data_IF_684719858718
#
_entry.id   IF_684719858718
#
_cell.length_a   1.000
_cell.length_b   1.000
_cell.length_c   1.000
_cell.angle_alpha   90.00
_cell.angle_beta   90.00
_cell.angle_gamma   90.00
#
_symmetry.space_group_name_H-M   'P 1'
#
loop_
_entity.id
_entity.type
_entity.pdbx_description
1 polymer ?
#
# COMPACT_ATOMS: atom_id res chain seq x y z
N UNK A 1 -3.55 -9.34 -23.83
CA UNK A 1 -3.67 -9.24 -22.51
C UNK A 1 -3.63 -10.34 -21.70
N UNK A 2 -2.75 -10.29 -21.08
CA UNK A 2 -2.58 -11.00 -20.01
C UNK A 2 -3.90 -11.23 -18.82
N UNK A 3 -4.53 -12.10 -18.09
CA UNK A 3 -5.63 -12.11 -17.20
C UNK A 3 -4.68 -11.95 -15.92
N UNK A 4 -5.49 -10.93 -14.98
CA UNK A 4 -5.02 -10.52 -13.82
C UNK A 4 -4.87 -11.08 -12.88
N UNK A 5 -5.51 -12.64 -12.76
CA UNK A 5 -5.15 -13.74 -12.29
C UNK A 5 -3.83 -14.32 -12.26
N UNK A 6 -3.35 -14.52 -13.96
CA UNK A 6 -2.04 -14.98 -13.89
C UNK A 6 -0.89 -13.94 -13.73
N UNK A 7 -1.40 -12.61 -13.90
CA UNK A 7 -0.46 -11.38 -13.49
C UNK A 7 -0.35 -11.72 -11.81
N UNK A 8 -0.90 -11.67 -10.77
CA UNK A 8 -0.97 -12.04 -9.24
C UNK A 8 0.09 -13.09 -8.64
N UNK A 9 -0.23 -14.73 -9.46
CA UNK A 9 0.40 -15.56 -9.41
C UNK A 9 1.84 -15.84 -9.79
N UNK A 10 2.19 -14.82 -10.92
CA UNK A 10 3.82 -14.96 -11.57
C UNK A 10 4.41 -13.33 -10.35
N UNK A 11 3.48 -12.84 -10.18
CA UNK A 11 4.27 -11.82 -8.70
C UNK A 11 4.55 -12.54 -7.56
N UNK A 12 3.53 -13.45 -7.34
CA UNK A 12 3.75 -14.47 -6.02
C UNK A 12 4.71 -15.23 -5.81
N UNK A 13 4.89 -15.83 -6.78
CA UNK A 13 6.32 -16.46 -7.30
C UNK A 13 7.58 -15.51 -7.13
N UNK A 14 7.62 -14.67 -7.87
CA UNK A 14 9.12 -13.56 -7.84
C UNK A 14 8.78 -12.86 -6.36
N UNK A 15 8.04 -12.75 -5.31
CA UNK A 15 8.17 -12.52 -4.32
C UNK A 15 8.45 -13.45 -3.14
N UNK A 16 8.29 -14.91 -3.38
CA UNK A 16 9.30 -15.91 -2.96
C UNK A 16 10.36 -16.26 -3.14
N UNK A 17 10.83 -16.24 -4.24
CA UNK A 17 12.20 -15.78 -4.90
C UNK A 17 13.00 -14.94 -4.35
N UNK A 18 12.36 -13.54 -4.27
CA UNK A 18 13.18 -12.81 -3.91
C UNK A 18 13.31 -12.60 -2.12
N UNK A 19 12.57 -12.78 -1.59
CA UNK A 19 12.05 -13.20 -0.47
C UNK A 19 13.34 -14.10 0.07
N UNK A 20 13.45 -15.68 -0.35
CA UNK A 20 14.52 -16.26 -0.22
C UNK A 20 15.76 -15.64 -0.17
N UNK A 21 15.94 -14.33 -1.09
CA UNK A 21 17.33 -14.09 -1.23
C UNK A 21 18.17 -12.44 -0.52
N UNK A 22 16.71 -12.30 0.18
CA UNK A 22 16.48 -11.01 0.90
C UNK A 22 16.24 -9.69 -0.39
N UNK A 23 15.93 -9.77 -1.23
CA UNK A 23 15.67 -8.73 -2.51
C UNK A 23 14.39 -8.32 -2.73
N UNK A 24 13.86 -8.60 -1.94
CA UNK A 24 11.99 -8.18 -1.78
C UNK A 24 11.98 -6.23 -1.48
N UNK A 25 13.37 -5.95 -0.77
CA UNK A 25 12.96 -4.61 -0.26
C UNK A 25 13.45 -3.38 -1.65
N UNK A 26 14.65 -4.01 -2.38
CA UNK A 26 15.16 -3.62 -3.44
C UNK A 26 14.26 -3.35 -4.30
N UNK A 27 13.46 -4.79 -4.67
CA UNK A 27 12.27 -5.08 -5.96
C UNK A 27 11.28 -3.58 -5.56
N UNK A 28 11.10 -3.25 -4.59
CA UNK A 28 9.78 -2.33 -3.99
C UNK A 28 10.39 -1.02 -3.85
N UNK A 29 11.47 -0.94 -3.86
CA UNK A 29 12.37 0.19 -3.95
C UNK A 29 12.23 0.66 -5.23
N UNK A 30 12.36 -0.15 -5.67
CA UNK A 30 12.47 0.10 -7.30
C UNK A 30 11.49 0.52 -8.06
N UNK A 31 9.95 -0.18 -7.83
CA UNK A 31 8.79 -0.24 -8.11
C UNK A 31 8.40 1.58 -7.73
N UNK A 32 8.82 1.69 -6.44
CA UNK A 32 8.64 2.98 -6.02
C UNK A 32 9.21 4.11 -7.03
N UNK A 33 10.32 4.30 -7.05
CA UNK A 33 10.65 4.79 -8.43
C UNK A 33 10.23 5.04 -9.52
N UNK A 34 9.82 3.99 -10.09
CA UNK A 34 9.02 4.11 -11.25
C UNK A 34 7.61 4.86 -10.88
N UNK A 35 7.48 4.32 -10.20
CA UNK A 35 5.66 4.82 -10.06
C UNK A 35 5.91 6.63 -9.87
N UNK A 36 6.60 7.16 -9.26
CA UNK A 36 7.13 8.55 -9.23
C UNK A 36 6.98 9.54 -10.68
N UNK A 37 6.81 8.84 -12.32
CA UNK A 37 6.49 8.90 -13.01
C UNK A 37 4.94 9.53 -13.08
N UNK A 38 4.12 8.80 -12.75
CA UNK A 38 2.92 8.43 -12.98
C UNK A 38 2.15 9.39 -11.26
N UNK A 39 2.77 9.44 -10.42
CA UNK A 39 2.08 10.12 -9.36
C UNK A 39 2.53 11.10 -8.43
N UNK A 40 4.09 11.13 -8.39
CA UNK A 40 4.74 12.11 -7.80
C UNK A 40 4.08 13.55 -7.69
N UNK A 41 4.40 13.77 -9.44
CA UNK A 41 3.72 15.16 -9.28
C UNK A 41 2.32 15.83 -9.04
N UNK A 42 1.43 15.04 -9.24
CA UNK A 42 -0.07 14.75 -8.50
C UNK A 42 -0.14 14.85 -7.01
N UNK A 43 0.92 14.21 -6.65
CA UNK A 43 0.55 13.85 -4.82
C UNK A 43 1.77 14.94 -3.92
N UNK A 44 2.18 15.78 -4.68
CA UNK A 44 2.76 17.03 -4.82
C UNK A 44 2.71 17.97 -4.83
N UNK A 45 1.27 18.76 -6.04
CA UNK A 45 1.02 19.28 -6.26
C UNK A 45 -0.74 19.45 -5.22
N UNK A 46 -1.06 18.79 -5.09
CA UNK A 46 -2.94 18.37 -4.71
C UNK A 46 -2.63 17.47 -3.78
N UNK A 47 -1.05 17.53 -2.50
CA UNK A 47 -1.54 16.64 -1.41
C UNK A 47 -2.32 15.70 -1.17
N UNK A 48 -3.50 15.09 -0.15
CA UNK A 48 -4.11 14.58 -0.39
C UNK A 48 -5.27 13.82 -1.61
N UNK A 49 -5.15 15.31 -1.58
CA UNK A 49 -6.71 15.34 -2.71
C UNK A 49 -6.05 14.56 -3.95
N UNK A 50 -4.94 14.81 -4.51
CA UNK A 50 -4.03 14.09 -5.24
C UNK A 50 -3.96 12.42 -5.30
N UNK A 51 -3.65 12.23 -4.51
CA UNK A 51 -3.64 11.18 -3.57
C UNK A 51 -5.37 9.91 -3.80
N UNK A 52 -5.72 11.20 -3.31
CA UNK A 52 -7.82 10.44 -3.82
C UNK A 52 -8.00 10.43 -5.01
N UNK A 53 -8.04 11.65 -5.85
CA UNK A 53 -7.78 11.00 -7.29
C UNK A 53 -7.05 10.02 -7.84
N UNK A 54 -6.12 9.75 -7.77
CA UNK A 54 -5.42 8.83 -7.94
C UNK A 54 -5.96 7.37 -7.63
N UNK A 55 -6.02 7.16 -6.10
CA UNK A 55 -6.99 6.03 -5.57
C UNK A 55 -8.53 5.67 -6.67
N UNK A 56 -9.00 7.07 -6.94
CA UNK A 56 -10.56 6.69 -7.21
C UNK A 56 -10.65 5.52 -8.77
N UNK A 57 -9.04 6.35 -9.49
CA UNK A 57 -9.05 5.87 -10.74
C UNK A 57 -8.67 4.20 -10.37
N UNK A 58 -7.51 4.10 -9.38
CA UNK A 58 -6.84 2.71 -9.27
C UNK A 58 -8.24 1.98 -9.04
N UNK A 59 -9.40 2.05 -8.14
CA UNK A 59 -10.02 1.28 -7.40
C UNK A 59 -11.09 1.30 -8.55
N UNK A 60 -11.67 1.69 -9.84
CA UNK A 60 -12.07 1.44 -10.92
C UNK A 60 -11.28 0.52 -11.39
N UNK A 61 -10.24 0.73 -11.91
CA UNK A 61 -9.66 -0.31 -13.05
C UNK A 61 -9.17 -1.61 -12.37
N UNK A 62 -8.91 -1.41 -11.21
CA UNK A 62 -8.82 -3.00 -10.41
C UNK A 62 -9.69 -3.51 -9.61
N UNK A 63 -11.03 -3.18 -9.81
CA UNK A 63 -12.46 -3.25 -9.44
C UNK A 63 -11.74 -3.53 -7.51
N UNK A 64 -11.27 -2.74 -6.95
CA UNK A 64 -10.98 -3.08 -5.79
C UNK A 64 -12.11 -2.29 -4.65
N UNK A 65 -12.77 -3.41 -3.76
CA UNK A 65 -13.19 -2.99 -2.31
C UNK A 65 -12.66 -2.26 -1.33
N UNK A 66 -12.77 -1.03 -1.74
CA UNK A 66 -11.69 0.67 -1.07
C UNK A 66 -12.78 1.29 -0.70
N UNK A 67 -13.09 1.34 0.38
CA UNK A 67 -13.71 2.88 0.66
C UNK A 67 -12.41 3.77 1.02
N UNK A 68 -12.79 5.19 0.89
CA UNK A 68 -12.22 5.73 1.25
C UNK A 68 -12.96 7.22 1.57
N UNK A 69 -11.90 7.85 2.55
CA UNK A 69 -12.89 9.02 3.89
C UNK A 69 -11.56 10.01 4.12
N UNK A 70 -12.17 11.29 3.71
CA UNK A 70 -11.61 12.43 4.88
C UNK A 70 -12.17 12.09 5.64
N UNK A 71 -11.29 12.55 6.86
CA UNK A 71 -11.95 12.68 8.50
C UNK A 71 -10.60 12.82 9.16
N UNK A 72 -11.04 13.33 10.16
CA UNK A 72 -9.95 13.49 11.56
C UNK A 72 -8.45 14.01 10.96
N UNK A 73 -8.60 14.99 9.84
CA UNK A 73 -7.98 15.58 9.26
C UNK A 73 -7.13 15.19 7.92
N UNK A 74 -7.55 13.90 7.75
CA UNK A 74 -6.59 13.02 6.85
C UNK A 74 -7.38 12.52 5.89
N UNK A 75 -6.47 11.85 5.17
CA UNK A 75 -7.52 10.49 4.10
C UNK A 75 -7.38 8.82 4.62
N UNK A 76 -8.30 8.53 5.17
CA UNK A 76 -8.52 6.96 5.20
C UNK A 76 -8.69 6.45 4.12
N UNK A 77 -7.63 5.48 3.79
CA UNK A 77 -7.94 4.08 2.47
C UNK A 77 -8.51 2.90 3.36
N UNK A 78 -9.51 2.31 3.29
CA UNK A 78 -9.97 1.22 3.69
C UNK A 78 -10.22 -0.17 2.89
N UNK A 79 -9.25 -1.14 2.92
CA UNK A 79 -9.84 -2.13 1.74
C UNK A 79 -10.43 -3.30 2.23
N UNK A 80 -11.57 -3.20 2.28
CA UNK A 80 -12.38 -4.36 2.51
C UNK A 80 -11.84 -5.77 1.98
N UNK A 81 -12.00 -5.75 0.70
CA UNK A 81 -11.35 -6.80 0.49
C UNK A 81 -9.74 -6.49 -0.86
N UNK A 82 -9.11 -6.94 -0.47
CA UNK A 82 -7.50 -6.06 -1.29
C UNK A 82 -7.86 -7.47 -2.68
N UNK A 83 -8.08 -7.12 -4.11
CA UNK A 83 -8.03 -7.92 -5.15
C UNK A 83 -6.53 -8.84 -5.21
N UNK A 84 -5.87 -8.39 -4.96
CA UNK A 84 -4.63 -8.66 -5.19
C UNK A 84 -4.33 -9.84 -3.89
N UNK A 85 -4.26 -9.93 -2.88
CA UNK A 85 -4.15 -10.90 -1.74
C UNK A 85 -5.32 -12.27 -1.94
N UNK A 86 -6.63 -11.78 -2.75
CA UNK A 86 -7.45 -12.79 -2.57
C UNK A 86 -7.35 -13.71 -3.80
N UNK A 87 -6.83 -13.48 -4.56
CA UNK A 87 -6.19 -13.89 -6.00
C UNK A 87 -5.06 -14.77 -5.72
N UNK A 88 -4.16 -14.43 -4.30
CA UNK A 88 -2.76 -14.88 -4.35
C UNK A 88 -3.33 -16.17 -3.20
N UNK A 89 -4.68 -16.09 -2.44
CA UNK A 89 -4.95 -16.83 -1.43
C UNK A 89 -5.50 -17.96 -1.99
N UNK A 90 -6.20 -17.84 -3.16
CA UNK A 90 -7.21 -18.27 -4.01
C UNK A 90 -6.24 -19.04 -5.39
N UNK A 91 -5.33 -19.75 -4.92
CA UNK A 91 -4.53 -20.35 -5.85
C UNK A 91 -3.65 -21.69 -5.41
N UNK A 92 -3.05 -22.59 -5.84
CA UNK A 92 -2.65 -23.28 -6.08
C UNK A 92 -0.85 -23.60 -5.60
N UNK A 93 -0.22 -22.44 -5.54
CA UNK A 93 0.99 -22.28 -5.54
C UNK A 93 1.33 -21.61 -3.99
N UNK A 94 0.51 -21.39 -3.28
CA UNK A 94 0.37 -20.99 -1.71
C UNK A 94 1.28 -19.51 -1.93
N UNK A 95 0.52 -18.50 -0.69
CA UNK A 95 0.75 -16.86 -0.79
C UNK A 95 2.55 -17.08 -0.35
N UNK A 96 3.13 -15.91 -1.23
CA UNK A 96 4.37 -15.10 -0.29
C UNK A 96 4.04 -14.59 1.18
N UNK A 97 4.90 -15.05 2.49
CA UNK A 97 4.55 -14.89 3.93
C UNK A 97 4.50 -13.51 4.03
N UNK A 98 5.13 -12.21 3.20
CA UNK A 98 5.38 -11.39 2.86
C UNK A 98 4.16 -10.58 1.33
N UNK A 99 3.90 -11.35 1.19
CA UNK A 99 3.32 -11.02 -0.14
C UNK A 99 2.28 -9.25 0.03
N UNK A 100 2.35 -9.39 1.54
CA UNK A 100 1.51 -7.64 1.47
C UNK A 100 2.28 -6.84 1.82
N UNK A 101 3.83 -7.22 2.04
CA UNK A 101 4.72 -5.95 2.12
C UNK A 101 5.09 -4.90 0.69
N UNK A 102 3.74 -5.73 -0.43
CA UNK A 102 4.63 -5.01 -1.69
C UNK A 102 4.10 -3.42 -1.76
N UNK A 103 2.62 -3.45 -1.15
CA UNK A 103 2.01 -1.84 -0.95
C UNK A 103 2.48 -1.11 -0.45
N UNK A 104 2.94 -1.00 0.91
CA UNK A 104 3.20 -0.26 1.64
C UNK A 104 5.08 0.36 1.16
N UNK A 105 6.09 -1.22 0.48
CA UNK A 105 6.91 -1.04 0.01
C UNK A 105 7.01 -0.12 -1.01
N UNK A 106 6.11 0.14 -2.27
CA UNK A 106 6.47 1.48 -3.01
C UNK A 106 5.51 2.23 -3.13
N UNK A 107 4.34 2.70 -2.07
CA UNK A 107 4.34 3.66 -1.54
C UNK A 107 4.60 4.22 -0.18
N UNK A 108 5.47 3.65 0.67
CA UNK A 108 5.73 4.68 1.47
C UNK A 108 7.14 5.66 1.28
N UNK A 109 8.18 5.11 0.47
CA UNK A 109 9.19 5.67 -0.09
C UNK A 109 8.54 7.19 -1.03
N UNK A 110 7.67 6.89 -1.92
CA UNK A 110 7.06 7.83 -2.47
C UNK A 110 5.82 9.50 -2.23
N UNK A 111 5.41 8.67 -0.92
CA UNK A 111 4.17 9.68 0.08
C UNK A 111 5.61 10.27 1.01
N UNK A 112 6.77 9.81 1.14
CA UNK A 112 7.61 10.60 2.30
C UNK A 112 8.42 11.54 1.10
N UNK A 113 8.83 11.16 -0.20
CA UNK A 113 9.25 12.49 -1.54
C UNK A 113 7.97 13.34 -1.18
N UNK A 114 6.61 12.98 -1.25
CA UNK A 114 5.46 13.90 -1.49
C UNK A 114 5.67 14.89 0.16
N UNK A 115 5.93 14.56 1.00
CA UNK A 115 5.72 15.06 2.39
C UNK A 115 4.55 14.35 2.95
N UNK A 116 3.84 13.20 2.12
CA UNK A 116 2.91 12.80 2.63
C UNK A 116 3.37 11.71 4.04
N UNK A 117 2.83 11.77 5.15
CA UNK A 117 3.09 11.20 6.47
C UNK A 117 1.73 9.82 5.74
N UNK A 118 2.44 8.28 6.20
CA UNK A 118 1.56 7.29 5.50
C UNK A 118 1.93 6.10 7.17
N UNK A 119 0.43 5.76 7.61
CA UNK A 119 0.54 4.84 8.92
C UNK A 119 -0.78 3.87 7.95
N UNK A 120 0.20 2.57 7.67
CA UNK A 120 -0.03 1.35 7.10
C UNK A 120 -0.12 0.10 8.16
N UNK A 121 -1.90 -0.18 8.18
CA UNK A 121 -2.14 -1.23 9.18
C UNK A 121 -2.31 -2.51 8.12
N UNK A 122 -1.58 -3.47 7.93
CA UNK A 122 -1.49 -4.83 7.36
C UNK A 122 -2.76 -5.76 8.03
N UNK A 123 -3.11 -5.38 9.06
CA UNK A 123 -4.17 -6.25 10.27
C UNK A 123 -3.49 -7.86 10.08
N UNK A 124 -4.46 -8.52 9.51
CA UNK A 124 -3.63 -10.27 9.34
C UNK A 124 -3.40 -10.23 7.84
N UNK A 125 -2.36 -10.69 8.00
CA UNK A 125 -1.55 -10.94 6.36
C UNK A 125 -2.22 -12.67 5.45
N UNK A 126 -3.11 -13.11 6.30
CA UNK A 126 -3.41 -14.18 5.87
C UNK A 126 -5.01 -13.07 5.19
N UNK A 127 -5.50 -12.73 5.85
CA UNK A 127 -6.75 -11.58 5.65
C UNK A 127 -6.85 -10.57 4.39
N UNK A 128 -8.00 -10.69 3.37
CA UNK A 128 -7.64 -9.78 2.64
C UNK A 128 -7.91 -8.06 2.87
N UNK A 129 -7.45 -7.42 3.87
CA UNK A 129 -8.40 -6.46 4.12
C UNK A 129 -6.44 -5.76 4.78
N UNK A 130 -6.40 -3.97 4.48
CA UNK A 130 -5.76 -3.49 4.90
C UNK A 130 -6.04 -2.08 5.13
N UNK A 131 -5.67 -1.18 6.14
CA UNK A 131 -6.31 0.19 6.23
C UNK A 131 -4.36 1.10 6.36
N UNK A 132 -5.22 1.87 5.50
CA UNK A 132 -3.69 3.00 5.43
C UNK A 132 -4.62 4.61 5.77
N UNK A 133 -4.10 5.43 6.51
CA UNK A 133 -3.85 7.37 6.91
C UNK A 133 -2.68 7.45 6.33
N UNK A 134 -2.92 8.54 5.54
CA UNK A 134 -2.51 9.84 5.34
C UNK A 134 -2.86 10.95 5.64
N UNK A 135 -1.43 11.98 6.28
CA UNK A 135 -1.70 12.69 6.20
C UNK A 135 -0.75 14.01 5.76
N UNK A 136 -0.97 14.97 5.84
CA UNK A 136 -0.21 16.10 5.59
C UNK A 136 0.42 17.35 6.29
N UNK A 137 0.36 16.95 7.72
CA UNK A 137 0.14 17.70 8.83
C UNK A 137 0.99 16.57 9.80
N UNK A 138 1.83 16.58 10.41
CA UNK A 138 2.76 15.11 11.08
C UNK A 138 2.23 15.27 12.68
N UNK A 139 1.71 16.37 13.25
CA UNK A 139 1.19 15.87 14.47
C UNK A 139 -0.10 15.20 14.46
N UNK A 140 -0.54 15.72 13.66
CA UNK A 140 -2.04 14.54 13.48
C UNK A 140 -1.46 13.39 13.12
N UNK A 141 -0.30 13.19 12.27
CA UNK A 141 -0.20 11.73 11.77
C UNK A 141 0.50 11.05 13.31
N UNK A 142 1.20 11.57 13.89
CA UNK A 142 1.71 10.96 15.00
C UNK A 142 0.64 10.79 16.51
N UNK A 143 -0.42 11.39 16.72
CA UNK A 143 -1.27 11.28 17.25
C UNK A 143 -2.21 9.87 16.64
N UNK A 144 -2.66 10.09 15.52
CA UNK A 144 -3.37 8.89 14.56
C UNK A 144 -1.96 7.46 14.98
N UNK A 145 -1.14 7.81 14.75
CA UNK A 145 0.00 6.65 15.07
C UNK A 145 -0.25 5.93 16.35
N UNK A 146 -0.55 6.84 17.28
CA UNK A 146 -0.14 6.36 18.68
C UNK A 146 -1.86 5.70 19.29
N UNK A 147 -2.79 5.75 18.53
CA UNK A 147 -3.89 4.86 18.78
C UNK A 147 -3.79 3.26 18.06
N UNK A 148 -2.57 3.24 17.42
CA UNK A 148 -2.43 2.01 16.54
C UNK A 148 -1.22 1.32 17.32
N UNK A 149 -0.74 1.78 18.55
CA UNK A 149 0.18 1.70 19.02
C UNK A 149 0.57 -0.22 19.59
N UNK A 150 -0.85 -0.64 19.83
CA UNK A 150 -1.17 -2.30 20.15
C UNK A 150 -1.23 -2.74 19.31
N UNK A 151 -0.99 -2.44 17.94
CA UNK A 151 -1.08 -3.32 16.56
C UNK A 151 0.03 -3.89 16.33
N UNK A 152 0.30 -4.86 15.94
CA UNK A 152 1.74 -5.70 15.35
C UNK A 152 2.00 -5.63 13.75
N UNK A 153 1.29 -5.57 13.22
CA UNK A 153 1.32 -5.57 11.84
C UNK A 153 1.08 -3.50 10.99
N UNK A 154 1.54 -2.61 11.87
CA UNK A 154 1.19 -1.17 11.91
C UNK A 154 2.92 -0.78 10.95
N UNK A 155 3.06 -0.21 10.11
CA UNK A 155 3.87 0.44 9.18
C UNK A 155 3.97 1.88 9.38
N UNK A 156 5.08 3.16 9.66
CA UNK A 156 5.01 4.34 9.39
C UNK A 156 6.26 4.60 8.98
N UNK A 157 5.84 5.86 7.94
CA UNK A 157 6.99 5.98 6.66
C UNK A 157 7.47 6.86 7.36
N UNK A 158 7.65 7.82 7.86
CA UNK A 158 8.50 8.62 8.67
C UNK A 158 9.66 8.16 9.48
N UNK A 159 10.72 8.70 9.23
CA UNK A 159 11.67 8.98 10.54
C UNK A 159 11.97 9.92 11.13
N UNK A 160 12.49 10.42 12.03
CA UNK A 160 12.95 11.63 12.76
C UNK A 160 14.30 12.06 12.34
#
# INVERSE_FOLDING_TARGET
MIPSDHFVRFYNEVFKFLDERGGLTEYYEEISRHQERHCLELFTRQGLAGVYEYYVKIRKEENCDLEMEFRDGGLRLYMRKCPSLSKAVDNDAGVCPKYCDHCPGWTMPLYRKAKIYQIYDMKDRAVPQCEEWLFTDLALARAKLQQYSDRKNVLWNWQD
#
